data_IF_311695063566
#
_entry.id   IF_311695063566
#
_cell.length_a   1.000
_cell.length_b   1.000
_cell.length_c   1.000
_cell.angle_alpha   90.00
_cell.angle_beta   90.00
_cell.angle_gamma   90.00
#
_symmetry.space_group_name_H-M   'P 1'
#
loop_
_entity.id
_entity.type
_entity.pdbx_description
1 polymer ?
#
# COMPACT_ATOMS: atom_id res chain seq x y z
N UNK A 1 19.64 -79.50 -19.52
CA UNK A 1 19.20 -78.37 -19.46
C UNK A 1 17.61 -77.78 -19.73
N UNK A 2 16.98 -78.26 -18.89
CA UNK A 2 15.72 -77.82 -19.16
C UNK A 2 15.13 -77.38 -17.91
N UNK A 3 15.77 -77.39 -16.85
CA UNK A 3 15.38 -77.40 -15.22
C UNK A 3 15.54 -75.83 -15.22
N UNK A 4 16.62 -75.37 -15.15
CA UNK A 4 16.78 -74.46 -15.35
C UNK A 4 16.14 -72.98 -15.47
N UNK A 5 15.54 -72.90 -17.22
CA UNK A 5 15.02 -71.62 -17.20
C UNK A 5 13.63 -72.03 -16.48
N UNK A 6 12.79 -72.76 -16.19
CA UNK A 6 11.43 -73.12 -15.78
C UNK A 6 11.78 -71.95 -14.12
N UNK A 7 13.06 -72.15 -13.27
CA UNK A 7 12.80 -71.85 -12.07
C UNK A 7 13.30 -70.11 -12.25
N UNK A 8 13.93 -69.99 -13.15
CA UNK A 8 13.64 -68.56 -13.50
C UNK A 8 12.75 -67.91 -14.04
N UNK A 9 11.44 -68.33 -14.22
CA UNK A 9 10.30 -67.70 -14.60
C UNK A 9 9.57 -67.73 -13.72
N UNK A 10 9.28 -68.67 -12.71
CA UNK A 10 8.56 -68.36 -11.62
C UNK A 10 9.07 -67.77 -10.66
N UNK A 11 10.37 -67.11 -10.34
CA UNK A 11 10.80 -65.93 -9.54
C UNK A 11 10.23 -64.46 -9.60
N UNK A 12 9.82 -64.06 -11.14
CA UNK A 12 9.49 -62.95 -11.74
C UNK A 12 7.78 -62.67 -11.68
N UNK A 13 7.09 -64.06 -11.25
CA UNK A 13 5.65 -63.43 -11.16
C UNK A 13 5.48 -63.28 -9.85
N UNK A 14 6.61 -63.19 -8.43
CA UNK A 14 6.08 -62.80 -7.09
C UNK A 14 6.54 -61.70 -6.76
N UNK A 15 7.17 -60.90 -7.55
CA UNK A 15 7.20 -59.79 -6.86
C UNK A 15 6.35 -58.65 -7.59
N UNK A 16 5.62 -59.00 -8.18
CA UNK A 16 4.10 -57.72 -8.98
C UNK A 16 3.42 -57.36 -7.60
N UNK A 17 2.98 -58.37 -6.30
CA UNK A 17 1.78 -58.20 -5.92
C UNK A 17 1.96 -57.69 -4.67
N UNK A 18 3.39 -56.68 -4.49
CA UNK A 18 3.40 -56.17 -2.66
C UNK A 18 3.65 -54.66 -2.70
N UNK A 19 2.89 -53.71 -3.92
CA UNK A 19 2.70 -52.48 -3.92
C UNK A 19 1.27 -51.39 -3.86
N UNK A 20 0.62 -52.62 -3.43
CA UNK A 20 -1.12 -51.91 -3.17
C UNK A 20 -1.40 -51.99 -1.39
N UNK A 21 -0.98 -51.19 -0.42
CA UNK A 21 -1.78 -51.27 0.64
C UNK A 21 -0.93 -50.27 1.34
N UNK A 22 -0.77 -48.32 1.17
CA UNK A 22 -1.22 -47.57 2.06
C UNK A 22 -2.04 -46.27 1.95
N UNK A 23 -2.89 -46.58 2.13
CA UNK A 23 -3.52 -44.90 2.08
C UNK A 23 -5.14 -44.67 2.83
N UNK A 24 -4.73 -44.36 3.76
CA UNK A 24 -5.95 -44.03 4.45
C UNK A 24 -6.60 -42.93 3.86
N UNK A 25 -7.88 -42.79 3.57
CA UNK A 25 -8.74 -41.69 3.22
C UNK A 25 -8.81 -40.86 4.63
N UNK A 26 -9.02 -39.81 4.81
CA UNK A 26 -9.58 -38.71 5.63
C UNK A 26 -10.44 -37.66 4.24
N UNK A 27 -11.39 -37.12 4.55
CA UNK A 27 -12.55 -36.16 4.23
C UNK A 27 -11.94 -35.08 4.12
N UNK A 28 -11.22 -34.42 2.84
CA UNK A 28 -11.13 -32.78 2.52
C UNK A 28 -12.14 -32.01 3.22
N UNK A 29 -11.84 -31.66 4.56
CA UNK A 29 -13.03 -30.16 5.07
C UNK A 29 -12.19 -29.26 4.05
N UNK A 30 -13.29 -28.92 3.29
CA UNK A 30 -12.81 -27.47 2.22
C UNK A 30 -12.84 -26.35 3.07
N UNK A 31 -11.47 -25.97 4.06
CA UNK A 31 -11.37 -24.73 4.58
C UNK A 31 -11.35 -23.75 3.54
N UNK A 32 -12.19 -22.89 3.09
CA UNK A 32 -11.77 -21.85 2.05
C UNK A 32 -11.10 -21.22 3.45
N UNK A 33 -9.64 -20.77 2.85
CA UNK A 33 -8.89 -19.90 3.14
C UNK A 33 -9.16 -18.83 2.20
N UNK A 34 -9.76 -17.70 3.17
CA UNK A 34 -10.12 -16.13 3.02
C UNK A 34 -8.91 -15.72 2.95
N UNK A 35 -8.17 -15.38 1.24
CA UNK A 35 -6.78 -14.83 1.39
C UNK A 35 -7.05 -13.88 2.41
N UNK A 36 -5.38 -13.79 3.30
CA UNK A 36 -5.66 -12.38 3.74
C UNK A 36 -5.49 -11.61 2.52
N UNK A 37 -6.50 -10.86 2.42
CA UNK A 37 -6.18 -9.42 1.40
C UNK A 37 -4.92 -8.79 1.67
N UNK A 38 -4.13 -9.22 1.28
CA UNK A 38 -2.56 -8.29 1.44
C UNK A 38 -2.66 -7.20 1.03
N UNK A 39 -3.42 -6.25 1.80
CA UNK A 39 -3.89 -4.59 1.62
C UNK A 39 -2.21 -4.28 1.11
N UNK A 40 -2.18 -4.68 -0.54
CA UNK A 40 -0.95 -3.71 -0.84
C UNK A 40 -0.36 -2.44 -0.39
N UNK A 41 0.91 -2.49 0.42
CA UNK A 41 1.62 -1.18 0.99
C UNK A 41 0.77 0.28 0.55
N UNK A 42 0.59 0.71 0.93
CA UNK A 42 0.00 2.19 -0.13
C UNK A 42 0.89 2.36 -0.71
N UNK A 43 0.46 2.30 -2.00
CA UNK A 43 2.01 2.53 -2.87
C UNK A 43 1.67 3.58 -3.25
N UNK A 44 1.85 4.85 -2.85
CA UNK A 44 1.23 6.06 -3.07
C UNK A 44 2.27 6.72 -4.64
N UNK A 45 3.67 5.87 -4.27
CA UNK A 45 4.72 6.39 -5.35
C UNK A 45 3.56 5.24 -7.17
N UNK A 46 4.00 4.09 -6.75
CA UNK A 46 3.03 3.37 -8.13
C UNK A 46 1.39 4.15 -8.18
N UNK A 47 0.91 4.67 -7.73
CA UNK A 47 -0.44 5.56 -7.67
C UNK A 47 0.14 6.74 -8.44
N UNK A 48 0.88 7.38 -8.23
CA UNK A 48 1.65 8.82 -8.64
C UNK A 48 2.24 8.40 -9.94
N UNK A 49 2.91 7.32 -10.68
CA UNK A 49 3.35 6.80 -12.11
C UNK A 49 2.25 6.71 -12.76
N UNK A 50 0.97 5.96 -12.03
CA UNK A 50 -0.22 5.50 -12.99
C UNK A 50 -1.08 7.10 -13.22
N UNK A 51 -0.28 8.18 -12.55
CA UNK A 51 -1.51 9.18 -12.94
C UNK A 51 -0.68 10.33 -13.67
N UNK A 52 0.87 9.88 -14.30
CA UNK A 52 2.05 10.83 -15.36
C UNK A 52 1.10 10.67 -16.66
N UNK A 53 0.60 9.52 -16.56
CA UNK A 53 -0.05 9.44 -18.35
C UNK A 53 -0.91 10.45 -17.95
N UNK A 54 -1.83 9.96 -17.80
CA UNK A 54 -3.50 11.21 -17.62
C UNK A 54 -3.25 12.59 -17.57
N UNK A 55 -1.81 13.15 -16.62
CA UNK A 55 -1.75 13.95 -16.22
C UNK A 55 -1.06 14.62 -17.90
N UNK A 56 -0.52 14.04 -18.49
CA UNK A 56 0.28 14.68 -19.97
C UNK A 56 -0.74 14.55 -20.76
N UNK A 57 -2.15 14.04 -20.37
CA UNK A 57 -3.17 14.19 -21.78
C UNK A 57 -4.07 15.30 -21.40
N UNK A 58 -4.57 15.36 -20.27
CA UNK A 58 -4.93 16.56 -19.56
C UNK A 58 -4.69 17.66 -20.27
N UNK A 59 -3.41 17.60 -19.58
CA UNK A 59 -2.70 19.05 -20.20
C UNK A 59 -2.44 19.62 -21.32
N UNK A 60 -2.42 18.22 -22.32
CA UNK A 60 -2.42 17.99 -23.91
C UNK A 60 -3.79 18.58 -24.10
N UNK A 61 -4.80 18.30 -23.53
CA UNK A 61 -6.26 18.74 -24.29
C UNK A 61 -6.31 20.07 -23.68
N UNK A 62 -6.31 20.35 -22.65
CA UNK A 62 -6.14 21.88 -22.27
C UNK A 62 -5.41 22.96 -22.76
N UNK A 63 -4.29 22.99 -23.40
CA UNK A 63 -3.51 23.55 -24.23
C UNK A 63 -4.34 23.28 -26.03
N UNK A 64 -4.87 22.09 -25.97
CA UNK A 64 -5.71 21.94 -27.34
C UNK A 64 -6.77 22.86 -27.65
N UNK A 65 -7.43 22.84 -26.25
CA UNK A 65 -8.97 23.88 -26.33
C UNK A 65 -8.75 24.86 -26.02
N UNK A 66 -7.48 25.58 -25.34
CA UNK A 66 -6.79 26.88 -25.35
C UNK A 66 -7.08 27.37 -26.58
N UNK A 67 -5.52 26.58 -27.86
CA UNK A 67 -5.52 27.08 -28.78
C UNK A 67 -7.06 27.26 -29.47
N UNK A 68 -7.65 26.12 -29.25
CA UNK A 68 -9.31 26.82 -29.92
C UNK A 68 -9.98 27.84 -30.04
N UNK A 69 -10.33 28.12 -28.86
CA UNK A 69 -10.59 29.41 -28.13
C UNK A 69 -10.20 30.63 -28.47
N UNK A 70 -8.92 30.58 -28.74
CA UNK A 70 -8.15 31.67 -28.84
C UNK A 70 -8.35 31.48 -30.65
N UNK A 71 -8.12 30.64 -31.75
CA UNK A 71 -8.62 30.57 -33.02
C UNK A 71 -10.15 31.27 -33.09
N UNK A 72 -10.98 30.30 -32.17
CA UNK A 72 -12.21 31.66 -32.85
C UNK A 72 -12.57 32.72 -32.30
N UNK A 73 -12.01 33.05 -31.01
CA UNK A 73 -12.17 34.43 -30.99
C UNK A 73 -11.92 35.07 -31.79
N UNK A 74 -10.56 34.83 -32.21
CA UNK A 74 -9.97 35.64 -33.18
C UNK A 74 -10.74 35.55 -34.80
N UNK A 75 -11.88 34.26 -35.19
CA UNK A 75 -12.39 34.38 -36.48
C UNK A 75 -13.59 35.37 -35.71
N UNK A 76 -13.91 35.59 -34.82
CA UNK A 76 -15.18 36.28 -34.19
C UNK A 76 -14.60 37.71 -34.68
N UNK A 77 -13.82 38.09 -34.49
CA UNK A 77 -13.21 39.32 -34.24
C UNK A 77 -12.97 40.13 -35.86
N UNK A 78 -12.65 38.66 -36.54
CA UNK A 78 -12.45 39.49 -37.92
C UNK A 78 -13.66 39.32 -39.23
N UNK A 79 -14.85 38.86 -38.19
CA UNK A 79 -16.12 38.98 -38.66
C UNK A 79 -16.18 37.77 -39.60
N UNK A 80 -15.53 36.70 -39.63
CA UNK A 80 -15.54 35.89 -40.75
C UNK A 80 -16.92 34.47 -40.12
N UNK A 81 -16.91 34.46 -38.86
CA UNK A 81 -18.06 33.87 -37.65
C UNK A 81 -18.78 34.58 -37.44
N UNK A 82 -20.33 34.27 -38.55
CA UNK A 82 -21.47 34.98 -38.03
C UNK A 82 -22.40 33.69 -37.39
N UNK A 83 -22.81 33.30 -36.23
CA UNK A 83 -23.72 32.54 -35.76
C UNK A 83 -23.49 32.12 -34.44
N UNK A 84 -24.93 31.73 -34.14
CA UNK A 84 -24.80 31.40 -31.97
C UNK A 84 -24.62 30.25 -32.09
N UNK A 85 -23.98 29.55 -32.50
CA UNK A 85 -24.32 27.94 -32.61
C UNK A 85 -23.04 27.64 -32.96
N UNK A 86 -22.06 28.03 -32.13
CA UNK A 86 -20.22 27.36 -32.38
C UNK A 86 -20.34 27.15 -30.71
N UNK A 87 -20.44 25.44 -30.76
CA UNK A 87 -19.69 24.81 -29.82
C UNK A 87 -18.68 25.60 -29.09
N UNK A 88 -18.74 25.82 -27.98
CA UNK A 88 -18.02 26.49 -26.86
C UNK A 88 -17.23 25.56 -26.62
N UNK A 89 -15.41 25.78 -26.87
CA UNK A 89 -14.63 24.85 -26.46
C UNK A 89 -14.49 24.87 -24.68
N UNK A 90 -14.51 23.46 -23.98
CA UNK A 90 -14.56 23.18 -22.83
C UNK A 90 -13.25 23.25 -22.18
N UNK A 91 -13.21 24.42 -22.40
CA UNK A 91 -11.22 24.90 -21.70
C UNK A 91 -11.18 24.68 -20.42
N UNK A 92 -12.20 25.15 -19.61
CA UNK A 92 -12.65 25.19 -18.13
C UNK A 92 -12.81 23.87 -17.40
N UNK A 93 -13.27 22.96 -18.20
CA UNK A 93 -13.17 21.26 -17.34
C UNK A 93 -11.96 20.94 -18.01
N UNK A 94 -11.06 21.23 -19.07
CA UNK A 94 -9.68 20.54 -19.28
C UNK A 94 -8.88 20.90 -18.36
N UNK A 95 -8.85 22.41 -17.66
CA UNK A 95 -8.27 22.18 -16.78
C UNK A 95 -8.33 22.20 -15.60
N UNK A 96 -9.80 21.95 -14.95
CA UNK A 96 -10.01 21.80 -13.98
C UNK A 96 -9.54 20.36 -13.45
N UNK A 97 -9.78 19.25 -14.82
CA UNK A 97 -9.48 17.89 -14.96
C UNK A 97 -7.43 17.84 -14.85
N UNK A 98 -6.69 18.70 -15.67
CA UNK A 98 -5.50 19.03 -14.81
C UNK A 98 -5.24 19.18 -13.77
N UNK A 99 -5.74 20.17 -13.04
CA UNK A 99 -6.22 20.63 -11.54
C UNK A 99 -6.02 19.08 -10.64
N UNK A 100 -7.26 18.81 -11.04
CA UNK A 100 -7.47 17.47 -9.91
C UNK A 100 -6.77 16.15 -9.87
N UNK A 101 -5.58 16.29 -11.33
CA UNK A 101 -4.87 14.97 -11.27
C UNK A 101 -3.77 16.02 -10.39
N UNK A 102 -3.40 17.28 -10.77
CA UNK A 102 -2.19 17.57 -9.67
C UNK A 102 -2.30 17.29 -8.45
N UNK A 103 -3.52 17.54 -7.75
CA UNK A 103 -3.77 17.59 -6.44
C UNK A 103 -3.61 16.20 -5.80
N UNK A 104 -4.10 14.81 -6.45
CA UNK A 104 -3.96 14.19 -6.05
C UNK A 104 -2.46 13.43 -6.16
N UNK A 105 -1.41 13.86 -7.25
CA UNK A 105 -0.05 13.68 -7.04
C UNK A 105 0.42 14.10 -5.71
N UNK A 106 0.14 15.47 -5.82
CA UNK A 106 0.62 16.14 -4.54
C UNK A 106 0.40 15.49 -2.98
N UNK A 107 -1.22 15.13 -3.04
CA UNK A 107 -1.68 14.41 -1.97
C UNK A 107 -0.55 13.05 -1.75
N UNK A 108 -0.47 12.38 -2.68
CA UNK A 108 0.41 11.08 -2.81
C UNK A 108 2.11 11.44 -2.68
N UNK A 109 2.26 12.35 -2.54
CA UNK A 109 3.58 13.26 -2.44
C UNK A 109 3.67 13.38 -1.09
N UNK A 110 3.07 14.13 -0.53
CA UNK A 110 2.94 14.59 0.72
C UNK A 110 2.44 13.55 1.76
N UNK A 111 1.57 12.33 1.30
CA UNK A 111 1.47 10.84 2.18
C UNK A 111 2.89 10.43 2.29
N UNK A 112 3.65 9.75 0.95
CA UNK A 112 5.11 9.42 1.18
C UNK A 112 5.99 10.19 2.16
N UNK A 113 6.32 11.15 1.95
CA UNK A 113 6.94 12.21 2.82
C UNK A 113 6.47 11.50 3.75
N UNK A 114 5.46 11.97 4.48
CA UNK A 114 4.69 11.60 5.98
C UNK A 114 5.08 10.27 6.28
N UNK A 115 5.23 8.77 5.36
CA UNK A 115 5.67 7.68 6.32
C UNK A 115 6.95 7.24 6.12
N UNK A 116 7.95 8.42 5.24
CA UNK A 116 9.52 7.97 5.19
C UNK A 116 9.69 8.98 6.52
N UNK A 117 9.15 9.65 6.81
CA UNK A 117 9.68 10.86 8.37
C UNK A 117 9.14 9.81 9.25
N UNK A 118 7.70 8.83 9.26
CA UNK A 118 7.21 8.22 10.21
C UNK A 118 8.71 6.97 10.28
N UNK A 119 8.91 6.40 9.49
CA UNK A 119 9.56 5.37 9.08
C UNK A 119 10.90 5.56 9.84
N UNK A 120 11.78 6.62 9.30
CA UNK A 120 13.06 7.38 9.76
C UNK A 120 12.80 6.94 11.66
N UNK A 121 11.85 7.76 12.23
CA UNK A 121 11.09 8.21 13.91
C UNK A 121 11.07 6.99 14.15
N UNK A 122 10.18 5.70 13.70
CA UNK A 122 10.17 4.40 14.62
C UNK A 122 11.34 3.60 14.72
N UNK A 123 12.40 4.04 13.68
CA UNK A 123 13.66 3.34 13.46
C UNK A 123 14.97 4.10 14.76
N UNK A 124 14.76 5.57 14.87
CA UNK A 124 15.09 6.13 16.13
C UNK A 124 14.76 6.33 17.17
N UNK A 125 13.68 6.15 17.49
CA UNK A 125 13.17 6.12 19.09
C UNK A 125 12.51 4.90 19.06
N UNK A 126 11.84 3.75 18.47
CA UNK A 126 11.90 2.73 18.63
C UNK A 126 12.69 1.25 19.12
N UNK A 127 12.92 0.53 19.86
CA UNK A 127 14.03 -0.92 20.06
C UNK A 127 13.98 -1.52 19.14
N UNK A 128 12.51 -1.80 18.52
CA UNK A 128 11.72 -2.97 17.62
C UNK A 128 11.11 -2.20 16.57
N UNK A 129 11.07 -2.65 15.52
CA UNK A 129 10.15 -2.81 14.24
C UNK A 129 9.11 -2.52 14.42
N UNK A 130 7.93 -1.78 14.08
CA UNK A 130 6.64 -1.96 14.40
C UNK A 130 5.97 -2.69 12.73
N UNK A 131 5.27 -3.68 13.00
CA UNK A 131 4.40 -4.16 11.86
C UNK A 131 3.81 -3.52 10.59
N UNK A 132 4.03 -3.83 9.70
CA UNK A 132 3.11 -2.59 8.69
C UNK A 132 1.91 -2.46 8.47
N UNK A 133 1.52 -3.77 8.94
CA UNK A 133 0.47 -4.19 8.51
C UNK A 133 -0.83 -4.25 10.05
N UNK A 134 -2.15 -4.34 10.39
CA UNK A 134 -2.82 -4.40 11.39
C UNK A 134 -3.56 -6.05 11.35
N UNK A 135 -2.21 -6.48 11.21
CA UNK A 135 -2.80 -8.04 11.04
C UNK A 135 -2.38 -8.72 12.76
N UNK A 136 -3.40 -8.85 13.35
CA UNK A 136 -3.25 -9.13 14.18
C UNK A 136 -3.07 -11.45 13.84
N UNK A 137 -2.25 -11.81 14.52
CA UNK A 137 -1.92 -13.24 13.99
C UNK A 137 -1.95 -13.74 12.98
N UNK A 138 -0.54 -13.17 12.37
CA UNK A 138 0.18 -14.28 11.51
C UNK A 138 1.73 -14.02 11.99
N UNK A 139 1.68 -15.26 12.90
CA UNK A 139 3.42 -15.38 13.03
C UNK A 139 4.59 -14.69 12.92
N UNK A 140 4.25 -13.91 13.58
CA UNK A 140 4.91 -11.91 13.67
C UNK A 140 6.26 -13.08 14.65
N UNK A 141 7.52 -12.80 14.08
CA UNK A 141 8.81 -13.25 14.79
C UNK A 141 8.80 -12.18 16.23
N UNK A 142 9.23 -12.55 17.25
CA UNK A 142 9.13 -11.79 18.90
C UNK A 142 9.84 -10.61 19.22
N UNK A 143 10.97 -10.43 17.34
CA UNK A 143 11.34 -9.14 16.93
C UNK A 143 10.43 -8.52 16.74
N UNK A 144 9.54 -8.41 16.50
CA UNK A 144 8.75 -7.13 16.01
C UNK A 144 7.51 -6.79 16.63
N UNK A 145 7.62 -5.58 17.05
CA UNK A 145 6.22 -4.99 17.25
C UNK A 145 4.91 -4.88 16.55
N UNK A 146 3.41 -5.26 17.04
CA UNK A 146 2.03 -5.71 16.51
C UNK A 146 2.03 -3.77 16.62
N UNK A 147 0.93 -3.34 15.73
CA UNK A 147 0.25 -1.87 16.08
C UNK A 147 -0.59 -1.64 17.22
N UNK A 148 -1.01 -2.61 18.09
CA UNK A 148 -1.47 -2.34 19.51
C UNK A 148 -0.38 -2.56 20.32
N UNK A 149 0.76 -3.33 20.56
CA UNK A 149 2.05 -3.05 21.26
C UNK A 149 2.78 -1.90 21.25
N UNK A 150 2.61 -1.49 19.65
CA UNK A 150 3.49 0.19 19.72
C UNK A 150 2.59 0.95 20.48
N UNK A 151 1.56 1.11 20.43
CA UNK A 151 0.40 2.02 20.95
C UNK A 151 0.36 1.88 22.28
N UNK A 152 0.44 0.53 22.92
CA UNK A 152 0.47 0.52 24.72
C UNK A 152 1.70 1.17 24.83
N UNK A 153 3.21 0.52 23.85
CA UNK A 153 4.82 1.27 24.04
C UNK A 153 4.42 3.25 23.93
N UNK A 154 4.00 3.49 23.33
CA UNK A 154 4.03 4.91 23.25
C UNK A 154 3.03 5.73 24.15
N UNK A 155 1.97 4.90 24.73
CA UNK A 155 1.39 5.49 26.02
C UNK A 155 1.73 5.37 27.10
N UNK A 156 2.61 4.53 27.39
CA UNK A 156 3.72 4.18 28.40
C UNK A 156 4.43 5.37 28.50
N UNK A 157 5.37 5.35 27.75
CA UNK A 157 6.29 6.49 27.36
C UNK A 157 6.06 7.88 27.54
N UNK A 158 4.45 8.46 27.41
CA UNK A 158 4.24 9.89 27.02
C UNK A 158 4.11 9.23 29.22
N UNK A 159 3.59 8.79 29.58
CA UNK A 159 3.19 8.84 31.07
C UNK A 159 4.17 9.00 32.05
N UNK A 160 5.29 8.09 31.64
CA UNK A 160 6.55 7.90 32.23
C UNK A 160 6.86 9.07 32.01
N UNK A 161 7.52 10.19 31.01
CA UNK A 161 8.10 11.64 30.72
C UNK A 161 7.40 12.68 31.20
N UNK A 162 5.99 12.26 31.86
CA UNK A 162 5.13 13.64 32.64
C UNK A 162 5.19 13.41 33.85
N UNK A 163 5.41 11.63 34.50
CA UNK A 163 5.77 11.44 35.83
C UNK A 163 6.97 12.30 36.34
N UNK A 164 8.36 12.09 35.59
CA UNK A 164 9.74 12.69 35.58
C UNK A 164 9.51 14.18 35.25
N UNK A 165 8.54 14.95 34.80
CA UNK A 165 8.41 16.21 34.46
C UNK A 165 7.55 16.80 36.27
N UNK A 166 6.59 16.15 36.01
CA UNK A 166 5.39 16.36 37.51
C UNK A 166 6.32 16.43 38.37
N UNK A 167 7.07 15.54 38.62
CA UNK A 167 8.59 15.49 40.08
C UNK A 167 9.14 16.21 39.52
N UNK A 168 9.56 16.50 38.85
CA UNK A 168 11.19 17.65 38.36
C UNK A 168 10.10 19.04 39.03
N UNK A 169 8.85 19.49 38.47
CA UNK A 169 8.43 20.38 38.80
C UNK A 169 7.80 20.65 40.60
N UNK A 170 8.03 19.47 40.70
CA UNK A 170 7.82 19.49 41.90
C UNK A 170 8.97 19.81 43.26
N UNK A 171 10.34 19.53 42.77
CA UNK A 171 11.02 19.78 43.33
C UNK A 171 11.90 20.98 43.04
N UNK A 172 11.34 21.84 42.06
CA UNK A 172 11.78 23.38 41.58
C UNK A 172 11.06 23.96 42.30
N UNK A 173 9.46 23.92 42.80
CA UNK A 173 8.53 24.57 43.57
C UNK A 173 9.19 24.56 45.23
N UNK A 174 9.47 23.50 45.48
CA UNK A 174 10.55 23.38 47.03
C UNK A 174 11.74 23.85 46.86
N UNK A 175 12.70 24.10 45.75
CA UNK A 175 13.77 24.85 45.84
C UNK A 175 13.86 26.46 45.54
N UNK A 176 12.65 26.78 44.73
CA UNK A 176 12.49 28.21 44.85
C UNK A 176 11.82 28.97 46.42
N UNK A 177 12.28 29.40 47.33
CA UNK A 177 11.32 29.55 48.11
C UNK A 177 10.88 31.52 47.41
N UNK A 178 9.83 31.59 47.33
CA UNK A 178 9.00 32.55 46.96
C UNK A 178 9.99 33.99 48.31
N UNK A 179 10.44 35.30 47.60
CA UNK A 179 11.25 35.96 48.30
C UNK A 179 9.88 37.18 47.45
#
# INVERSE_FOLDING_TARGET
MMNILLQQQQQQQQQQQQQQQQNPQQPLMQQQVQQPQQQQPLDNISKIKSLIGPLRESLSNTIKTSAQTLIQNSQVDVGSQKGVDVQIPRFDKNLEEFYSICDQIELHLKTSLKCLSQQESSNRYLNLPVAPTKSESLGLNDNTLTYPQFLATATAQVSYTKEIHDTLVAAAQNISPSD
#
